data_IF_607667311212
#
_entry.id   IF_607667311212
#
_cell.length_a   1.000
_cell.length_b   1.000
_cell.length_c   1.000
_cell.angle_alpha   90.00
_cell.angle_beta   90.00
_cell.angle_gamma   90.00
#
_symmetry.space_group_name_H-M   'P 1'
#
loop_
_entity.id
_entity.type
_entity.pdbx_description
1 polymer ?
#
# COMPACT_ATOMS: atom_id res chain seq x y z
N UNK A 1 -3.31 -10.68 -0.10
CA UNK A 1 -1.87 -10.13 0.30
C UNK A 1 -1.53 -9.61 2.10
N UNK A 2 -2.43 -8.96 2.59
CA UNK A 2 -2.10 -8.26 4.01
C UNK A 2 -2.47 -9.39 4.59
N UNK A 3 -2.72 -10.77 4.71
CA UNK A 3 -2.94 -11.91 5.57
C UNK A 3 -1.64 -12.92 5.29
N UNK A 4 -1.74 -13.14 4.04
CA UNK A 4 -0.42 -14.16 3.58
C UNK A 4 0.74 -13.46 3.35
N UNK A 5 0.57 -12.19 2.84
CA UNK A 5 2.29 -11.38 2.81
C UNK A 5 3.06 -12.32 2.49
N UNK A 6 4.54 -12.71 2.69
CA UNK A 6 5.32 -12.87 2.55
C UNK A 6 5.52 -14.63 1.73
N UNK A 7 4.35 -15.54 2.13
CA UNK A 7 4.02 -16.65 2.14
C UNK A 7 3.87 -16.78 0.48
N UNK A 8 2.85 -15.42 -0.55
CA UNK A 8 2.72 -15.08 -1.63
C UNK A 8 4.11 -15.02 -2.30
N UNK A 9 4.82 -14.70 -1.92
CA UNK A 9 6.16 -14.48 -2.45
C UNK A 9 6.60 -15.54 -3.12
N UNK A 10 6.62 -16.42 -1.97
CA UNK A 10 7.36 -18.02 -2.25
C UNK A 10 6.64 -18.95 -2.71
N UNK A 11 4.94 -18.92 -3.25
CA UNK A 11 4.21 -19.33 -3.91
C UNK A 11 4.03 -19.15 -5.50
N UNK A 12 5.19 -19.53 -6.02
CA UNK A 12 4.97 -19.22 -7.92
C UNK A 12 3.60 -19.55 -7.91
N UNK A 13 3.09 -20.68 -7.37
CA UNK A 13 1.74 -21.14 -8.73
C UNK A 13 0.44 -19.67 -8.22
N UNK A 14 1.04 -19.35 -6.95
CA UNK A 14 -0.46 -18.28 -6.44
C UNK A 14 -0.15 -16.99 -7.72
N UNK A 15 1.31 -16.68 -7.48
CA UNK A 15 2.01 -15.45 -8.57
C UNK A 15 1.54 -15.41 -9.98
N UNK A 16 1.35 -16.71 -10.28
CA UNK A 16 0.87 -16.86 -12.11
C UNK A 16 -0.28 -16.72 -12.09
N UNK A 17 -1.22 -16.82 -10.88
CA UNK A 17 -2.55 -16.97 -10.61
C UNK A 17 -2.95 -15.55 -10.26
N UNK A 18 -2.46 -14.80 -9.87
CA UNK A 18 -2.46 -13.29 -9.41
C UNK A 18 -2.74 -12.84 -10.53
N UNK A 19 -1.74 -12.67 -11.56
CA UNK A 19 -1.45 -12.01 -13.16
C UNK A 19 -2.29 -12.03 -13.90
N UNK A 20 -2.88 -13.80 -13.99
CA UNK A 20 -4.08 -13.90 -14.54
C UNK A 20 -5.31 -13.29 -14.48
N UNK A 21 -5.61 -13.23 -13.09
CA UNK A 21 -6.81 -12.53 -12.33
C UNK A 21 -6.61 -11.05 -12.79
N UNK A 22 -5.57 -10.52 -12.11
CA UNK A 22 -5.38 -9.23 -12.72
C UNK A 22 -5.73 -8.67 -14.57
N UNK A 23 -5.07 -9.82 -15.42
CA UNK A 23 -5.52 -9.11 -16.86
C UNK A 23 -6.67 -10.08 -16.93
N UNK A 24 -7.37 -10.89 -15.91
CA UNK A 24 -8.96 -11.09 -16.51
C UNK A 24 -9.96 -10.06 -16.16
N UNK A 25 -9.22 -8.66 -14.74
CA UNK A 25 -10.23 -7.87 -14.88
C UNK A 25 -9.67 -6.93 -15.71
N UNK A 26 -8.82 -6.26 -15.90
CA UNK A 26 -8.26 -5.78 -17.28
C UNK A 26 -9.07 -5.58 -18.52
N UNK A 27 -8.88 -6.95 -18.63
CA UNK A 27 -10.12 -7.55 -20.05
C UNK A 27 -11.45 -7.45 -19.86
N UNK A 28 -12.02 -7.65 -18.55
CA UNK A 28 -13.47 -7.86 -18.26
C UNK A 28 -13.93 -5.51 -18.96
N UNK A 29 -12.78 -4.91 -17.93
CA UNK A 29 -12.89 -3.95 -18.79
C UNK A 29 -12.87 -2.85 -19.87
N UNK A 30 -11.87 -3.54 -20.65
CA UNK A 30 -11.85 -3.40 -22.06
C UNK A 30 -12.96 -3.77 -22.86
N UNK A 31 -13.63 -4.95 -22.67
CA UNK A 31 -14.58 -5.42 -22.80
C UNK A 31 -16.04 -4.61 -22.45
N UNK A 32 -15.73 -3.81 -21.41
CA UNK A 32 -17.30 -2.73 -21.05
C UNK A 32 -17.16 -1.70 -21.84
N UNK A 33 -16.05 -1.00 -22.20
CA UNK A 33 -15.49 0.16 -23.00
C UNK A 33 -15.69 -0.42 -24.77
N UNK A 34 -16.12 -1.35 -25.06
CA UNK A 34 -16.22 -1.96 -26.32
C UNK A 34 -15.25 -1.89 -27.00
N UNK A 35 -14.01 -1.84 -27.11
CA UNK A 35 -12.72 -2.02 -27.28
C UNK A 35 -11.94 -3.33 -27.17
N UNK A 36 -11.19 -3.83 -28.62
CA UNK A 36 -10.53 -4.88 -28.73
C UNK A 36 -8.80 -4.17 -28.89
N UNK A 37 -8.55 -3.37 -28.79
CA UNK A 37 -7.38 -3.01 -29.38
C UNK A 37 -6.22 -2.86 -27.48
N UNK A 38 -5.43 -3.45 -27.44
CA UNK A 38 -4.71 -3.18 -26.34
C UNK A 38 -3.56 -1.74 -26.34
N UNK A 39 -3.64 -0.85 -27.33
CA UNK A 39 -2.60 -0.19 -27.76
C UNK A 39 -3.67 1.08 -27.37
N UNK A 40 -5.23 1.01 -26.94
CA UNK A 40 -6.38 2.41 -26.28
C UNK A 40 -5.77 1.93 -24.93
N UNK A 41 -5.38 0.78 -24.18
CA UNK A 41 -5.36 1.06 -23.04
C UNK A 41 -4.21 0.57 -22.40
N UNK A 42 -3.42 2.15 -22.26
CA UNK A 42 -2.38 2.06 -21.48
C UNK A 42 -2.16 2.01 -20.19
N UNK A 43 -1.55 1.48 -19.17
CA UNK A 43 -0.96 1.31 -17.85
C UNK A 43 -1.54 2.27 -16.67
N UNK A 44 -1.71 3.39 -17.45
CA UNK A 44 -1.87 4.60 -16.77
C UNK A 44 -3.51 4.88 -16.43
N UNK A 45 -4.09 4.55 -16.97
CA UNK A 45 -5.93 4.35 -17.23
C UNK A 45 -6.26 3.47 -15.91
N UNK A 46 -5.32 2.33 -15.87
CA UNK A 46 -5.71 1.34 -14.79
C UNK A 46 -4.74 1.96 -13.20
N UNK A 47 -3.89 2.48 -13.47
CA UNK A 47 -3.22 2.48 -12.04
C UNK A 47 -3.39 4.01 -11.36
N UNK A 48 -3.63 4.90 -11.94
CA UNK A 48 -4.00 5.76 -11.85
C UNK A 48 -4.91 6.01 -10.61
N UNK A 49 -4.55 7.34 -9.63
CA UNK A 49 -5.57 7.36 -8.58
C UNK A 49 -6.99 7.84 -8.97
N UNK A 50 -7.74 7.17 -8.35
CA UNK A 50 -9.73 7.95 -8.71
C UNK A 50 -9.72 9.55 -8.43
N UNK A 51 -8.35 10.16 -7.81
CA UNK A 51 -8.76 11.58 -7.65
C UNK A 51 -8.15 12.39 -8.90
N UNK A 52 -7.41 11.48 -10.05
CA UNK A 52 -6.77 11.81 -11.13
C UNK A 52 -7.77 11.75 -12.85
N UNK A 53 -8.93 10.53 -11.82
CA UNK A 53 -9.29 10.10 -13.17
C UNK A 53 -9.02 8.90 -13.23
N UNK A 54 -7.85 7.89 -12.41
CA UNK A 54 -8.02 6.67 -13.23
C UNK A 54 -9.14 5.85 -12.61
N UNK A 55 -8.60 4.61 -12.43
CA UNK A 55 -9.16 3.36 -11.89
C UNK A 55 -8.78 3.17 -10.45
N UNK A 56 -7.77 3.08 -10.07
CA UNK A 56 -6.91 2.55 -8.87
C UNK A 56 -6.84 1.23 -8.80
N UNK A 57 -6.10 0.70 -9.73
CA UNK A 57 -5.79 -0.82 -9.78
C UNK A 57 -4.89 -0.80 -8.95
N UNK A 58 -4.92 -1.74 -8.05
CA UNK A 58 -4.06 -2.43 -7.08
C UNK A 58 -3.26 -3.24 -8.21
N UNK A 59 -1.74 -3.17 -8.73
CA UNK A 59 -1.18 -3.79 -9.18
C UNK A 59 -0.37 -5.11 -8.54
N UNK A 60 -0.60 -6.25 -8.60
CA UNK A 60 -0.22 -7.59 -7.88
C UNK A 60 1.79 -8.20 -8.90
N UNK A 61 0.56 -7.59 -10.52
CA UNK A 61 1.99 -7.87 -11.30
C UNK A 61 3.26 -6.58 -11.90
N UNK A 62 4.07 -7.10 -12.06
CA UNK A 62 4.77 -6.44 -12.75
C UNK A 62 4.45 -5.59 -14.18
N UNK A 63 3.89 -4.82 -14.53
CA UNK A 63 3.49 -4.23 -15.62
C UNK A 63 4.56 -2.90 -15.81
N UNK A 64 5.20 -3.15 -16.81
CA UNK A 64 5.96 -2.25 -17.90
C UNK A 64 4.97 -1.14 -18.32
N UNK A 65 5.52 0.09 -18.21
CA UNK A 65 5.39 1.98 -18.45
C UNK A 65 5.76 1.70 -19.60
N UNK A 66 5.11 1.67 -21.14
CA UNK A 66 5.96 2.13 -22.33
C UNK A 66 6.51 3.38 -22.32
N UNK A 67 7.37 4.14 -23.29
CA UNK A 67 7.96 4.83 -23.32
C UNK A 67 7.48 5.96 -23.89
N UNK A 68 6.48 5.34 -24.96
CA UNK A 68 5.41 6.11 -25.61
C UNK A 68 4.80 6.81 -24.72
N UNK A 69 4.63 6.38 -23.84
CA UNK A 69 3.04 6.81 -22.79
C UNK A 69 3.71 7.95 -21.93
N UNK A 70 4.95 8.33 -21.59
CA UNK A 70 5.93 8.96 -21.22
C UNK A 70 6.13 10.59 -22.07
N UNK A 71 5.11 11.03 -22.99
CA UNK A 71 5.65 12.44 -23.49
C UNK A 71 4.19 12.88 -22.96
N UNK A 72 4.43 13.67 -22.91
CA UNK A 72 3.95 15.31 -22.67
C UNK A 72 4.22 16.64 -23.40
N UNK A 73 3.50 17.34 -23.22
CA UNK A 73 3.75 18.49 -24.04
C UNK A 73 3.04 19.90 -22.99
N UNK A 74 3.58 20.93 -22.63
CA UNK A 74 3.10 22.14 -22.13
C UNK A 74 3.52 23.38 -22.97
N UNK A 75 2.30 23.68 -23.29
CA UNK A 75 2.05 25.08 -23.79
C UNK A 75 2.56 26.37 -22.92
N UNK A 76 3.16 26.90 -23.23
CA UNK A 76 3.41 27.95 -22.31
C UNK A 76 2.77 29.42 -23.39
N UNK A 77 2.86 30.68 -22.69
CA UNK A 77 2.44 31.88 -23.89
C UNK A 77 3.81 32.10 -24.63
N UNK A 78 4.29 31.84 -24.89
CA UNK A 78 5.76 32.13 -25.54
C UNK A 78 6.19 31.12 -26.00
N UNK A 79 5.42 29.69 -26.13
CA UNK A 79 5.72 28.76 -27.37
C UNK A 79 5.78 27.70 -26.35
N UNK A 80 5.87 26.28 -27.27
CA UNK A 80 5.02 24.86 -26.49
C UNK A 80 6.66 24.31 -26.57
N UNK A 81 6.58 23.85 -25.43
CA UNK A 81 8.09 23.37 -24.78
C UNK A 81 7.18 21.50 -24.79
N UNK A 82 8.27 21.09 -25.74
CA UNK A 82 8.10 19.43 -26.14
C UNK A 82 9.42 18.85 -25.31
N UNK A 83 8.77 18.16 -24.15
CA UNK A 83 9.49 16.85 -23.48
C UNK A 83 9.26 15.61 -23.67
N UNK A 84 10.30 15.51 -24.93
CA UNK A 84 10.25 13.99 -25.20
C UNK A 84 11.55 13.53 -24.23
N UNK A 85 11.05 12.44 -23.46
CA UNK A 85 11.71 11.35 -23.26
C UNK A 85 13.47 10.66 -23.59
N UNK A 86 13.68 11.73 -24.20
CA UNK A 86 14.56 11.20 -24.99
C UNK A 86 16.02 12.00 -24.38
N UNK A 87 16.49 10.96 -23.08
CA UNK A 87 17.83 11.41 -22.29
C UNK A 87 17.69 10.52 -21.58
N UNK A 88 18.98 9.72 -20.99
CA UNK A 88 18.82 9.04 -20.14
C UNK A 88 18.55 7.58 -20.09
N UNK A 89 18.81 6.41 -20.55
CA UNK A 89 19.42 4.97 -20.16
C UNK A 89 18.51 4.74 -18.74
N UNK A 90 17.57 4.51 -18.17
CA UNK A 90 17.42 3.94 -16.67
C UNK A 90 15.73 3.26 -16.38
N UNK A 91 16.13 2.05 -16.54
CA UNK A 91 15.19 1.00 -16.52
C UNK A 91 13.68 1.19 -16.36
N UNK A 92 12.88 0.06 -16.99
CA UNK A 92 11.72 0.06 -17.60
C UNK A 92 10.81 0.23 -16.13
N UNK A 93 10.13 1.47 -16.24
CA UNK A 93 9.62 2.14 -14.88
C UNK A 93 8.73 0.94 -14.69
N UNK A 94 8.70 0.34 -13.61
CA UNK A 94 7.90 -0.79 -13.11
C UNK A 94 6.67 -0.28 -12.59
N UNK A 95 5.41 -0.68 -12.95
CA UNK A 95 4.13 -0.04 -12.02
C UNK A 95 5.00 -0.87 -10.37
N UNK A 96 4.82 -0.34 -9.35
CA UNK A 96 4.95 -0.71 -7.62
C UNK A 96 4.04 -1.78 -7.43
N UNK A 97 4.51 -2.43 -6.89
CA UNK A 97 3.52 -3.74 -6.66
C UNK A 97 2.98 -4.03 -5.06
N UNK A 98 2.04 -4.03 -5.11
CA UNK A 98 1.28 -4.08 -3.39
C UNK A 98 2.53 -4.18 -2.83
N UNK A 99 3.21 -6.20 -3.09
CA UNK A 99 3.83 -5.96 -2.02
C UNK A 99 5.05 -5.44 -1.79
N UNK A 100 5.83 -4.82 -1.90
CA UNK A 100 6.58 -3.62 -1.76
C UNK A 100 6.29 -2.56 -0.75
N UNK A 101 4.80 -2.53 -0.21
CA UNK A 101 3.78 -1.78 0.43
C UNK A 101 4.04 -2.53 2.19
N UNK A 102 3.61 -3.83 2.08
CA UNK A 102 3.53 -4.58 3.30
C UNK A 102 4.23 -4.59 3.80
N UNK A 103 4.77 -4.53 4.78
CA UNK A 103 5.89 -5.24 5.46
C UNK A 103 5.56 -6.65 6.08
N UNK A 104 6.25 -7.64 5.86
CA UNK A 104 6.52 -9.13 6.45
C UNK A 104 6.00 -9.30 7.63
N UNK A 105 5.06 -10.55 7.83
CA UNK A 105 5.08 -10.70 9.53
C UNK A 105 6.27 -11.08 10.07
N UNK A 106 7.60 -11.72 9.41
CA UNK A 106 8.60 -11.78 10.70
C UNK A 106 8.77 -10.27 11.07
N UNK A 107 9.20 -9.27 10.20
CA UNK A 107 9.65 -8.26 11.01
C UNK A 107 8.57 -7.03 11.34
N UNK A 108 6.96 -7.86 10.93
CA UNK A 108 5.97 -7.09 12.14
C UNK A 108 6.05 -7.63 13.34
N UNK A 109 6.32 -8.66 13.42
CA UNK A 109 6.50 -9.42 15.00
C UNK A 109 7.56 -8.92 16.04
N UNK A 110 8.70 -8.83 15.54
CA UNK A 110 10.54 -8.33 15.57
C UNK A 110 9.61 -7.02 16.26
N UNK A 111 9.06 -5.82 15.52
CA UNK A 111 8.74 -4.75 15.47
C UNK A 111 7.92 -4.60 16.61
N UNK A 112 7.14 -5.48 16.81
CA UNK A 112 6.01 -5.25 17.79
C UNK A 112 6.59 -5.47 19.24
N UNK A 113 7.14 -6.81 19.16
CA UNK A 113 8.02 -7.12 20.69
C UNK A 113 8.58 -5.78 21.07
N UNK A 114 9.66 -5.46 20.59
CA UNK A 114 10.53 -4.04 20.82
C UNK A 114 9.12 -2.94 20.94
N UNK A 115 8.51 -2.30 20.30
CA UNK A 115 7.27 -2.03 20.32
C UNK A 115 6.72 -1.72 21.65
N UNK A 116 6.33 -3.10 21.99
CA UNK A 116 5.49 -2.94 23.43
C UNK A 116 6.12 -2.75 24.65
N UNK A 117 7.62 -3.61 24.33
CA UNK A 117 8.53 -3.43 25.43
C UNK A 117 8.71 -2.19 25.80
N UNK A 118 9.36 -0.98 25.07
CA UNK A 118 9.58 0.11 24.78
C UNK A 118 8.09 1.05 25.55
N UNK A 119 6.68 0.72 25.56
CA UNK A 119 5.41 1.17 25.84
C UNK A 119 5.67 0.87 27.05
N UNK A 120 5.90 -0.55 27.40
CA UNK A 120 5.84 -1.05 29.18
C UNK A 120 6.69 0.15 30.08
N UNK A 121 7.96 0.12 29.37
CA UNK A 121 9.09 1.30 30.04
C UNK A 121 8.54 2.20 30.24
N UNK A 122 8.46 2.92 29.27
CA UNK A 122 7.66 4.53 29.68
C UNK A 122 6.27 4.89 29.97
N UNK A 123 5.63 3.36 30.15
CA UNK A 123 4.41 3.73 31.29
C UNK A 123 4.69 3.63 32.42
N UNK A 124 6.08 2.50 32.83
CA UNK A 124 6.40 2.87 34.37
C UNK A 124 6.89 3.75 34.64
N UNK A 125 7.69 4.42 33.45
CA UNK A 125 8.42 5.98 33.96
C UNK A 125 7.62 6.95 34.17
N UNK A 126 6.10 7.40 33.52
CA UNK A 126 5.57 7.88 33.00
C UNK A 126 4.55 7.87 34.90
N UNK A 127 4.49 6.22 35.43
CA UNK A 127 3.90 5.93 37.01
C UNK A 127 4.69 6.40 37.54
N UNK A 128 6.33 6.27 37.54
CA UNK A 128 7.28 6.99 38.98
C UNK A 128 7.29 8.18 39.22
N UNK A 129 7.16 9.13 37.74
CA UNK A 129 6.84 10.27 37.83
C UNK A 129 5.85 11.07 38.20
N UNK A 130 4.84 9.93 38.26
CA UNK A 130 3.01 10.15 38.60
C UNK A 130 2.51 11.06 37.43
N UNK A 131 3.29 11.35 36.16
CA UNK A 131 3.01 11.57 35.30
C UNK A 131 1.63 10.24 34.54
N UNK A 132 0.75 11.01 33.69
CA UNK A 132 -0.06 10.37 32.46
C UNK A 132 0.82 10.32 31.11
N UNK A 133 0.97 9.01 30.29
CA UNK A 133 1.45 8.84 28.62
C UNK A 133 0.67 9.49 27.99
N UNK A 134 0.90 10.74 27.44
CA UNK A 134 0.26 11.54 26.16
C UNK A 134 0.67 10.70 24.72
N UNK A 135 0.28 11.34 23.60
CA UNK A 135 0.04 10.58 22.56
C UNK A 135 1.84 11.22 21.86
N UNK A 136 2.42 12.33 22.61
CA UNK A 136 3.41 13.01 22.02
C UNK A 136 4.30 11.96 22.45
N UNK A 137 4.62 11.17 23.61
CA UNK A 137 5.63 10.18 24.26
C UNK A 137 5.41 8.97 23.05
N UNK A 138 4.78 8.35 22.29
CA UNK A 138 4.53 8.01 21.61
C UNK A 138 4.24 7.91 20.19
N UNK A 139 4.85 8.92 19.80
CA UNK A 139 4.43 9.29 18.33
C UNK A 139 5.56 8.55 17.28
N UNK A 140 6.73 8.49 17.61
CA UNK A 140 7.44 7.16 16.60
C UNK A 140 6.83 5.87 16.80
N UNK A 141 5.91 5.30 17.58
CA UNK A 141 5.48 4.14 17.70
C UNK A 141 4.22 4.00 17.30
N UNK A 142 3.08 4.86 16.91
CA UNK A 142 1.80 5.22 16.78
C UNK A 142 1.13 3.85 16.10
N UNK A 143 1.81 4.45 14.73
CA UNK A 143 0.81 3.10 14.06
C UNK A 143 1.90 1.64 13.76
N UNK A 144 2.87 1.61 15.00
CA UNK A 144 3.63 0.30 14.77
C UNK A 144 2.69 -0.56 16.08
N UNK A 145 3.52 -1.77 16.37
CA UNK A 145 3.10 -3.04 16.77
C UNK A 145 1.67 -4.06 16.87
N UNK A 146 1.53 -5.19 17.20
CA UNK A 146 0.77 -6.10 16.87
C UNK A 146 0.28 -6.68 18.37
N UNK A 147 -1.16 -5.77 18.92
CA UNK A 147 -2.05 -4.92 17.81
C UNK A 147 -1.12 -3.59 18.01
N UNK A 148 -2.01 -2.54 17.44
CA UNK A 148 -1.16 -1.42 17.11
C UNK A 148 -1.53 -0.21 18.31
N UNK A 149 -0.39 0.41 18.63
CA UNK A 149 -0.42 1.60 19.91
C UNK A 149 -1.27 2.51 20.10
N UNK A 150 -1.76 3.04 19.00
CA UNK A 150 -2.80 3.38 18.46
C UNK A 150 -4.15 3.23 19.02
N UNK A 151 -4.35 2.42 19.42
CA UNK A 151 -5.51 1.06 19.92
C UNK A 151 -5.91 1.73 21.06
N UNK A 152 -4.78 1.91 22.36
CA UNK A 152 -4.85 2.56 23.94
C UNK A 152 -5.35 3.49 23.24
N UNK A 153 -5.24 4.43 22.49
CA UNK A 153 -6.07 6.17 22.38
C UNK A 153 -7.30 6.22 21.84
N UNK A 154 -8.12 5.09 21.67
CA UNK A 154 -9.42 4.63 20.56
C UNK A 154 -10.69 5.33 21.65
N UNK A 155 -11.61 5.84 20.90
CA UNK A 155 -12.85 7.00 21.98
C UNK A 155 -13.18 5.88 22.58
N UNK A 156 -13.70 4.24 22.15
CA UNK A 156 -14.64 3.49 22.56
C UNK A 156 -13.88 2.27 23.19
N UNK A 157 -12.34 2.36 23.89
CA UNK A 157 -11.71 1.19 23.93
C UNK A 157 -12.13 0.80 25.16
N UNK A 158 -13.06 1.34 26.23
CA UNK A 158 -13.80 1.40 27.37
C UNK A 158 -15.23 0.34 26.99
N UNK A 159 -15.59 0.49 26.09
CA UNK A 159 -16.73 -0.51 25.69
C UNK A 159 -15.74 -1.71 24.93
N UNK A 160 -15.01 -1.65 23.98
CA UNK A 160 -14.08 -2.47 23.40
C UNK A 160 -13.88 -3.83 24.65
N UNK A 161 -13.36 -3.26 26.05
CA UNK A 161 -12.85 -4.07 26.47
C UNK A 161 -13.59 -5.10 27.02
N UNK A 162 -15.33 -4.94 26.79
CA UNK A 162 -15.72 -5.98 27.14
C UNK A 162 -16.59 -7.03 25.72
N UNK A 163 -15.88 -6.47 24.85
CA UNK A 163 -16.11 -7.65 23.32
C UNK A 163 -15.10 -8.97 23.62
N UNK A 164 -15.23 -9.51 24.13
CA UNK A 164 -14.87 -10.80 24.36
C UNK A 164 -14.81 -11.87 23.28
N UNK A 165 -14.06 -12.82 22.62
CA UNK A 165 -14.18 -13.99 21.83
C UNK A 165 -15.09 -13.62 20.21
N UNK A 166 -14.77 -11.94 20.23
CA UNK A 166 -15.17 -11.76 18.90
C UNK A 166 -14.22 -12.22 17.67
N UNK A 167 -12.80 -12.64 18.09
CA UNK A 167 -12.65 -13.79 16.62
C UNK A 167 -13.26 -14.28 16.29
N UNK A 168 -13.47 -15.68 17.38
CA UNK A 168 -14.43 -16.91 17.17
C UNK A 168 -15.79 -16.48 16.26
N UNK A 169 -16.43 -15.47 16.71
CA UNK A 169 -17.82 -14.82 16.29
C UNK A 169 -17.53 -14.17 14.72
N UNK A 170 -16.26 -14.01 14.39
CA UNK A 170 -16.28 -13.23 12.53
C UNK A 170 -15.54 -14.54 11.57
#
# INVERSE_FOLDING_TARGET
MTYFREAVVNTQELLDLLVKCENKIQTRIKIGVNSKMPSRFPPVVFCTPKELGGLSMLSVGHISIPQSDLRWSKQIDVGSTHFCSRTSHDEDQLILILYRYIMPWEAEFIDSQRVWTEYALKRQEANTQNKRLTLDDLEDSWDRGIPRIDTLFQKDRHVLAYDKEWRVRH
#
